data_IF_907011081830
#
_entry.id   IF_907011081830
#
_cell.length_a   1.000
_cell.length_b   1.000
_cell.length_c   1.000
_cell.angle_alpha   90.00
_cell.angle_beta   90.00
_cell.angle_gamma   90.00
#
_symmetry.space_group_name_H-M   'P 1'
#
loop_
_entity.id
_entity.type
_entity.pdbx_description
1 polymer ?
#
# COMPACT_ATOMS: atom_id res chain seq x y z
N UNK A 1 11.19 -28.70 -8.27
CA UNK A 1 10.18 -28.24 -7.06
C UNK A 1 8.80 -28.55 -7.95
N UNK A 2 8.00 -29.44 -7.11
CA UNK A 2 6.34 -29.77 -7.50
C UNK A 2 5.45 -27.98 -7.23
N UNK A 3 5.46 -27.58 -8.72
CA UNK A 3 4.26 -26.19 -8.53
C UNK A 3 2.69 -26.77 -7.86
N UNK A 4 2.95 -26.33 -7.00
CA UNK A 4 1.50 -25.89 -6.29
C UNK A 4 0.51 -25.89 -7.12
N UNK A 5 -0.21 -26.13 -7.73
CA UNK A 5 -1.37 -25.56 -8.45
C UNK A 5 -2.77 -25.69 -7.34
N UNK A 6 -3.15 -23.87 -7.53
CA UNK A 6 -4.26 -23.91 -6.53
C UNK A 6 -5.57 -23.41 -8.03
N UNK A 7 -6.85 -24.17 -7.69
CA UNK A 7 -7.48 -23.95 -8.40
C UNK A 7 -8.85 -23.00 -7.36
N UNK A 8 -9.10 -21.79 -8.33
CA UNK A 8 -10.36 -21.05 -7.58
C UNK A 8 -11.68 -21.95 -7.60
N UNK A 9 -12.48 -22.03 -7.11
CA UNK A 9 -13.88 -22.15 -6.88
C UNK A 9 -15.13 -21.42 -7.06
N UNK A 10 -14.49 -20.30 -6.21
CA UNK A 10 -15.99 -19.44 -6.40
C UNK A 10 -15.04 -17.57 -6.42
N UNK A 11 -14.90 -16.95 -7.49
CA UNK A 11 -14.39 -15.72 -8.10
C UNK A 11 -14.61 -14.21 -7.06
N UNK A 12 -15.58 -14.26 -6.28
CA UNK A 12 -16.41 -13.59 -5.33
C UNK A 12 -15.41 -13.82 -3.78
N UNK A 13 -15.16 -15.56 -2.96
CA UNK A 13 -15.19 -15.10 -1.86
C UNK A 13 -13.82 -16.03 -1.62
N UNK A 14 -12.78 -16.85 -2.83
CA UNK A 14 -11.86 -17.44 -2.11
C UNK A 14 -10.87 -15.87 -2.56
N UNK A 15 -10.12 -16.28 -1.32
CA UNK A 15 -9.14 -15.41 -1.24
C UNK A 15 -7.73 -16.49 -0.98
N UNK A 16 -6.75 -16.41 -1.48
CA UNK A 16 -5.49 -17.42 -1.48
C UNK A 16 -4.28 -16.77 -0.67
N UNK A 17 -4.75 -15.68 -0.32
CA UNK A 17 -4.13 -14.73 0.75
C UNK A 17 -4.69 -15.08 2.00
N UNK A 18 -5.69 -15.77 2.17
CA UNK A 18 -6.69 -15.98 3.60
C UNK A 18 -6.13 -15.78 4.85
N UNK A 19 -6.02 -14.58 5.64
CA UNK A 19 -5.60 -14.47 6.65
C UNK A 19 -6.96 -14.89 7.85
N UNK A 20 -6.33 -15.16 8.99
CA UNK A 20 -7.56 -15.26 10.56
C UNK A 20 -7.04 -14.37 11.14
N UNK A 21 -6.76 -12.92 10.89
CA UNK A 21 -7.10 -11.50 11.39
C UNK A 21 -7.96 -11.14 11.59
N UNK A 22 -8.60 -11.21 12.89
CA UNK A 22 -10.09 -10.49 13.30
C UNK A 22 -9.85 -9.16 12.82
N UNK A 23 -10.57 -8.57 11.43
CA UNK A 23 -10.36 -7.46 11.22
C UNK A 23 -10.98 -6.32 12.39
N UNK A 24 -10.41 -5.24 12.67
CA UNK A 24 -10.91 -4.03 13.41
C UNK A 24 -11.52 -2.85 12.82
N UNK A 25 -12.71 -2.42 13.22
CA UNK A 25 -12.79 -1.12 12.49
C UNK A 25 -11.88 -0.32 12.85
N UNK A 26 -11.44 0.68 12.16
CA UNK A 26 -10.55 1.87 12.51
C UNK A 26 -11.51 2.83 13.41
N UNK A 27 -10.17 3.44 14.23
CA UNK A 27 -11.35 4.23 15.20
C UNK A 27 -11.83 5.72 14.91
N UNK A 28 -13.03 6.04 15.56
CA UNK A 28 -13.70 7.39 14.94
C UNK A 28 -12.92 8.77 15.09
N UNK A 29 -11.78 8.45 15.65
CA UNK A 29 -11.03 9.57 15.62
C UNK A 29 -9.65 9.16 14.64
N UNK A 30 -9.60 8.28 13.56
CA UNK A 30 -8.49 7.49 13.03
C UNK A 30 -8.22 8.73 12.36
N UNK A 31 -6.65 9.14 12.29
CA UNK A 31 -5.82 10.21 11.35
C UNK A 31 -5.19 9.70 10.22
N UNK A 32 -5.90 9.99 9.15
CA UNK A 32 -5.33 9.38 7.81
C UNK A 32 -3.87 10.33 7.44
N UNK A 33 -3.61 11.21 7.50
CA UNK A 33 -2.38 12.49 7.63
C UNK A 33 -1.71 12.53 9.15
N UNK A 34 -0.90 12.04 9.13
CA UNK A 34 0.22 12.23 10.35
C UNK A 34 0.52 13.59 9.91
N UNK A 35 0.58 14.56 11.11
CA UNK A 35 1.51 15.86 11.37
C UNK A 35 2.37 16.06 11.71
N UNK A 36 2.74 15.17 12.98
CA UNK A 36 3.36 15.01 13.53
C UNK A 36 5.07 15.25 13.33
N UNK A 37 5.94 16.00 13.67
CA UNK A 37 7.09 15.90 12.46
C UNK A 37 8.22 15.02 13.03
N UNK A 38 8.05 14.57 14.26
CA UNK A 38 8.64 13.34 14.85
C UNK A 38 8.41 12.07 14.31
N UNK A 39 7.32 11.87 13.68
CA UNK A 39 6.08 10.54 12.75
C UNK A 39 6.84 10.54 11.85
N UNK A 40 6.96 11.93 10.94
CA UNK A 40 7.44 12.87 9.68
C UNK A 40 8.55 11.65 9.80
N UNK A 41 9.70 12.59 10.27
CA UNK A 41 11.01 12.20 10.52
C UNK A 41 11.45 10.54 10.55
N UNK A 42 10.35 10.08 11.49
CA UNK A 42 10.68 8.44 11.76
C UNK A 42 10.49 7.55 10.35
N UNK A 43 8.88 8.08 9.80
CA UNK A 43 8.64 7.35 8.74
C UNK A 43 9.33 7.43 7.73
N UNK A 44 10.30 8.85 7.39
CA UNK A 44 10.87 9.20 6.16
C UNK A 44 12.50 8.20 6.73
N UNK A 45 12.94 8.10 7.58
CA UNK A 45 13.80 7.73 7.99
C UNK A 45 13.84 5.81 7.36
N UNK A 46 12.30 5.09 7.97
CA UNK A 46 12.19 4.05 7.74
C UNK A 46 12.07 3.80 6.66
N UNK A 47 11.40 4.85 5.48
CA UNK A 47 11.08 4.27 4.51
C UNK A 47 12.00 4.56 3.46
N UNK A 48 12.66 5.47 3.26
CA UNK A 48 13.47 5.66 2.76
C UNK A 48 15.29 5.02 2.66
N UNK A 49 15.78 5.22 4.12
CA UNK A 49 16.93 4.75 4.50
C UNK A 49 16.84 2.88 4.80
N UNK A 50 15.65 2.68 5.08
CA UNK A 50 15.59 1.15 5.84
C UNK A 50 14.78 0.21 4.44
N UNK A 51 13.56 0.90 4.44
CA UNK A 51 12.50 -0.40 3.53
C UNK A 51 13.05 -0.01 2.35
N UNK A 52 13.01 0.99 1.61
CA UNK A 52 13.74 1.18 0.20
C UNK A 52 14.59 0.67 -0.26
N UNK A 53 15.93 0.70 0.42
CA UNK A 53 17.06 -0.49 -0.20
C UNK A 53 16.77 -2.09 -0.25
N UNK A 54 15.89 -2.50 1.02
CA UNK A 54 15.79 -3.71 1.17
C UNK A 54 14.77 -4.07 0.30
N UNK A 55 13.83 -3.39 0.01
CA UNK A 55 12.76 -3.81 -1.13
C UNK A 55 13.27 -4.03 -2.54
N UNK A 56 14.29 -2.97 -2.65
CA UNK A 56 14.80 -2.64 -3.95
C UNK A 56 15.53 -4.15 -4.21
N UNK A 57 16.72 -4.58 -3.22
CA UNK A 57 17.37 -5.67 -3.57
C UNK A 57 16.31 -7.00 -3.39
N UNK A 58 15.25 -7.09 -2.40
CA UNK A 58 14.62 -8.26 -2.72
C UNK A 58 13.70 -8.21 -4.03
N UNK A 59 13.03 -7.09 -4.41
CA UNK A 59 12.41 -7.06 -5.25
C UNK A 59 12.82 -7.77 -6.89
N UNK A 60 14.36 -7.05 -7.02
CA UNK A 60 15.02 -7.19 -8.07
C UNK A 60 16.13 -8.64 -8.30
N UNK A 61 16.26 -9.27 -6.87
CA UNK A 61 17.05 -10.11 -6.97
C UNK A 61 16.50 -11.76 -7.15
N UNK A 62 15.33 -11.26 -5.88
CA UNK A 62 14.69 -12.39 -5.71
C UNK A 62 13.11 -12.87 -6.54
N UNK A 63 13.00 -11.70 -7.19
CA UNK A 63 11.66 -11.65 -8.22
C UNK A 63 11.88 -11.47 -9.62
N UNK A 64 12.83 -10.74 -9.73
CA UNK A 64 13.65 -10.59 -10.90
C UNK A 64 12.90 -9.29 -11.16
N UNK A 65 12.35 -8.68 -10.66
CA UNK A 65 11.36 -7.54 -11.33
C UNK A 65 12.11 -6.18 -11.85
N UNK A 66 11.58 -6.28 -13.11
CA UNK A 66 11.96 -4.70 -14.25
C UNK A 66 10.84 -3.99 -14.62
N UNK A 67 11.38 -3.09 -14.13
CA UNK A 67 10.64 -1.39 -14.31
C UNK A 67 10.51 -0.99 -15.70
N UNK A 68 9.49 -0.94 -16.69
CA UNK A 68 9.65 -0.61 -17.68
C UNK A 68 9.03 0.65 -17.93
N UNK A 69 9.28 1.46 -18.80
CA UNK A 69 8.34 2.65 -19.11
C UNK A 69 8.55 3.85 -18.15
N UNK A 70 9.13 3.86 -16.90
CA UNK A 70 9.18 4.50 -15.84
C UNK A 70 9.63 6.21 -15.86
N UNK A 71 10.01 6.56 -17.94
CA UNK A 71 10.25 7.56 -17.82
C UNK A 71 8.93 8.57 -17.99
N UNK A 72 7.52 7.91 -17.96
CA UNK A 72 6.35 8.45 -18.40
C UNK A 72 5.90 9.24 -16.86
N UNK A 73 6.07 8.93 -16.02
CA UNK A 73 6.14 9.46 -14.28
C UNK A 73 6.78 10.67 -14.19
N UNK A 74 8.02 11.03 -15.18
CA UNK A 74 8.58 12.18 -15.13
C UNK A 74 7.80 13.81 -15.47
N UNK A 75 6.59 13.81 -16.32
CA UNK A 75 5.67 14.67 -16.39
C UNK A 75 4.93 14.66 -15.10
N UNK A 76 5.05 13.82 -14.26
CA UNK A 76 3.74 13.79 -13.13
C UNK A 76 4.76 14.20 -11.54
N UNK A 77 6.16 14.24 -11.74
CA UNK A 77 6.70 15.52 -10.47
C UNK A 77 6.12 15.92 -9.50
N UNK A 78 5.43 17.10 -10.10
CA UNK A 78 5.06 17.81 -9.43
C UNK A 78 3.57 17.96 -9.24
N UNK A 79 2.79 16.30 -9.26
CA UNK A 79 1.51 16.08 -9.86
C UNK A 79 0.67 14.78 -8.88
N UNK A 80 0.36 15.00 -7.97
CA UNK A 80 -0.43 13.72 -7.83
C UNK A 80 -1.18 12.91 -8.34
N UNK A 81 -1.14 12.07 -8.33
CA UNK A 81 -1.99 10.50 -9.24
C UNK A 81 -2.13 9.57 -8.67
N UNK A 82 -2.87 8.87 -9.29
CA UNK A 82 -3.49 7.83 -8.85
C UNK A 82 -2.40 6.52 -9.72
N UNK A 83 -2.37 5.43 -8.88
CA UNK A 83 -2.34 3.87 -9.81
C UNK A 83 -2.51 2.90 -9.18
N UNK A 84 -3.03 2.07 -10.57
CA UNK A 84 -3.88 1.17 -10.69
C UNK A 84 -2.55 -0.03 -10.68
N UNK A 85 -2.99 -0.98 -9.98
CA UNK A 85 -2.06 -2.63 -10.64
C UNK A 85 -3.22 -4.09 -10.62
N UNK A 86 -2.55 -4.64 -10.53
CA UNK A 86 -3.45 -5.98 -10.76
C UNK A 86 -2.32 -6.73 -9.08
N UNK A 87 -3.35 -7.37 -8.03
CA UNK A 87 -2.90 -7.74 -6.71
C UNK A 87 -2.43 -9.35 -7.05
N UNK A 88 -0.62 -9.79 -7.61
CA UNK A 88 -0.67 -10.90 -8.01
C UNK A 88 0.42 -11.84 -7.20
N UNK A 89 0.93 -10.89 -6.45
CA UNK A 89 2.12 -11.44 -5.86
C UNK A 89 1.95 -10.61 -4.15
N UNK A 90 1.65 -11.75 -3.57
CA UNK A 90 1.68 -11.49 -2.37
C UNK A 90 2.65 -10.61 -1.10
N UNK A 91 4.10 -10.58 -1.32
CA UNK A 91 5.36 -9.37 -0.71
C UNK A 91 5.76 -8.60 -1.55
N UNK A 92 5.30 -9.00 -3.08
CA UNK A 92 6.50 -8.12 -3.93
C UNK A 92 4.87 -6.74 -4.41
N UNK A 93 3.86 -6.88 -4.23
CA UNK A 93 2.93 -5.91 -4.56
C UNK A 93 3.06 -4.85 -3.02
N UNK A 94 3.44 -5.13 -2.41
CA UNK A 94 3.39 -4.27 -0.92
C UNK A 94 4.64 -3.31 -1.43
N UNK A 95 5.34 -3.73 -2.02
CA UNK A 95 6.43 -3.06 -2.28
C UNK A 95 7.43 -2.61 -3.71
N UNK A 96 6.57 -3.23 -4.51
CA UNK A 96 6.93 -2.69 -6.26
C UNK A 96 6.42 -1.13 -6.47
N UNK A 97 5.47 -0.59 -5.70
CA UNK A 97 5.08 0.75 -5.85
C UNK A 97 6.04 2.07 -5.33
N UNK A 98 6.81 1.21 -4.14
CA UNK A 98 7.83 2.18 -3.89
C UNK A 98 8.88 2.78 -5.13
N UNK A 99 9.46 1.45 -5.97
CA UNK A 99 10.09 1.89 -7.00
C UNK A 99 9.48 2.29 -8.09
N UNK A 100 8.49 1.75 -8.52
CA UNK A 100 8.31 2.57 -9.65
C UNK A 100 8.13 3.96 -9.44
N UNK A 101 7.64 4.62 -8.08
CA UNK A 101 6.87 6.23 -7.88
C UNK A 101 8.25 6.80 -7.38
N UNK A 102 9.24 5.99 -6.96
CA UNK A 102 10.91 6.87 -6.44
C UNK A 102 11.24 7.94 -7.33
N UNK A 103 11.35 9.44 -6.79
CA UNK A 103 11.72 9.33 -5.58
C UNK A 103 10.16 10.22 -4.24
N UNK A 104 9.18 9.60 -5.12
CA UNK A 104 7.81 9.62 -4.63
C UNK A 104 7.13 8.52 -3.70
N UNK A 105 7.00 8.55 -2.03
CA UNK A 105 6.30 7.63 -1.13
C UNK A 105 5.43 7.18 -2.24
N UNK A 106 5.01 6.36 -2.53
CA UNK A 106 4.08 5.82 -3.16
C UNK A 106 3.01 5.05 -1.40
N UNK A 107 1.52 5.80 -1.49
CA UNK A 107 0.81 5.53 -0.46
C UNK A 107 -0.39 4.40 -0.55
N UNK A 108 -0.27 3.18 -0.47
CA UNK A 108 -1.05 2.06 -1.23
C UNK A 108 -2.43 1.78 -0.15
N UNK A 109 -3.59 1.73 -0.67
CA UNK A 109 -4.98 1.24 -0.06
C UNK A 109 -4.84 0.29 0.30
N UNK A 110 -4.42 -0.60 1.64
CA UNK A 110 -4.89 -1.49 2.31
C UNK A 110 -6.00 -2.14 2.89
N UNK A 111 -6.43 -3.41 3.31
CA UNK A 111 -7.33 -3.39 4.17
C UNK A 111 -7.31 -3.39 5.54
N UNK A 112 -8.33 -3.34 6.10
CA UNK A 112 -8.05 -3.32 7.21
C UNK A 112 -7.18 -3.93 8.55
N UNK A 113 -7.26 -4.87 8.09
CA UNK A 113 -6.55 -6.25 8.51
C UNK A 113 -5.29 -5.84 8.60
N UNK A 114 -4.83 -5.04 7.54
CA UNK A 114 -3.04 -4.43 7.52
C UNK A 114 -3.27 -3.83 9.08
N UNK A 115 -3.94 -3.29 9.34
CA UNK A 115 -3.49 -2.44 10.47
C UNK A 115 -4.29 -2.75 11.87
N UNK A 116 -4.81 -4.01 11.92
CA UNK A 116 -5.40 -4.32 13.01
C UNK A 116 -4.52 -4.85 14.02
N UNK A 117 -3.69 -5.10 13.92
CA UNK A 117 -2.35 -5.45 15.35
C UNK A 117 -1.54 -4.01 15.04
N UNK A 118 -1.99 -3.63 16.49
CA UNK A 118 -1.08 -2.82 17.05
C UNK A 118 0.63 -2.24 16.66
N UNK A 119 1.44 -3.18 16.49
CA UNK A 119 2.53 -2.97 15.71
C UNK A 119 2.89 -3.04 14.35
N UNK A 120 2.48 -4.56 13.92
CA UNK A 120 2.31 -4.05 12.30
C UNK A 120 1.96 -2.63 11.76
N UNK A 121 0.68 -2.20 12.05
CA UNK A 121 -0.19 -0.96 12.18
C UNK A 121 0.52 0.39 12.04
N UNK A 122 1.58 0.38 12.96
CA UNK A 122 2.83 1.28 12.83
C UNK A 122 3.29 1.10 11.71
N UNK A 123 3.74 0.52 11.53
CA UNK A 123 5.06 -0.05 10.41
C UNK A 123 4.10 0.10 9.16
N UNK A 124 3.07 -0.46 8.80
CA UNK A 124 2.48 -0.50 7.48
C UNK A 124 1.89 1.01 7.44
N UNK A 125 1.60 1.78 8.35
CA UNK A 125 1.31 3.51 7.95
C UNK A 125 2.33 3.74 7.67
N UNK A 126 3.75 3.50 8.64
CA UNK A 126 4.91 4.51 8.21
C UNK A 126 5.47 4.37 6.73
N UNK A 127 4.88 3.10 6.56
CA UNK A 127 5.63 2.48 5.32
C UNK A 127 4.64 2.62 3.95
N UNK A 128 3.76 3.89 4.47
CA UNK A 128 2.80 4.27 3.55
C UNK A 128 1.27 3.55 3.56
N UNK A 129 0.94 2.65 3.99
CA UNK A 129 -0.30 2.21 4.06
C UNK A 129 -1.20 3.22 4.27
N UNK A 130 -2.56 2.81 3.88
CA UNK A 130 -3.97 3.93 4.06
C UNK A 130 -4.39 2.72 4.33
N UNK A 131 -5.36 2.40 5.32
CA UNK A 131 -6.37 1.75 5.44
C UNK A 131 -7.80 2.07 4.94
N UNK A 132 -8.51 1.16 4.39
CA UNK A 132 -9.74 1.59 3.69
C UNK A 132 -10.79 1.52 5.58
N UNK A 133 -11.84 2.80 5.22
CA UNK A 133 -13.13 2.23 6.14
C UNK A 133 -13.70 1.37 5.99
N UNK A 134 -14.34 0.69 6.90
CA UNK A 134 -15.38 -0.09 7.14
C UNK A 134 -16.71 -0.30 6.53
N UNK A 135 -17.31 0.87 7.56
CA UNK A 135 -18.65 1.88 8.06
C UNK A 135 -18.44 3.33 7.36
N UNK A 136 -19.89 3.48 7.05
CA UNK A 136 -20.36 4.81 6.20
C UNK A 136 -19.44 6.35 6.57
N UNK A 137 -19.47 6.53 8.04
CA UNK A 137 -19.27 7.96 8.51
C UNK A 137 -17.43 7.49 8.14
N UNK A 138 -16.78 6.23 8.47
CA UNK A 138 -15.28 5.99 8.16
C UNK A 138 -14.89 6.68 6.69
N UNK A 139 -15.68 6.26 5.97
CA UNK A 139 -15.73 6.12 4.39
C UNK A 139 -15.16 7.99 3.81
N UNK A 140 -16.66 8.55 4.37
CA UNK A 140 -16.58 9.82 4.28
C UNK A 140 -15.40 10.52 4.66
N UNK A 141 -14.56 10.04 6.02
CA UNK A 141 -13.23 10.65 6.05
C UNK A 141 -12.05 9.89 5.43
N UNK A 142 -12.30 8.88 5.22
CA UNK A 142 -11.27 8.52 3.98
C UNK A 142 -11.37 9.06 2.90
N UNK A 143 -12.60 9.30 1.79
CA UNK A 143 -12.61 10.27 0.98
C UNK A 143 -12.15 11.69 0.93
N UNK A 144 -12.26 12.27 2.42
CA UNK A 144 -11.56 13.49 2.72
C UNK A 144 -10.48 13.08 2.70
N UNK A 145 -9.99 12.22 3.05
CA UNK A 145 -8.30 12.20 2.96
C UNK A 145 -7.88 12.00 1.97
N UNK A 146 -8.24 10.96 0.66
CA UNK A 146 -7.61 11.16 -0.24
C UNK A 146 -7.88 12.33 -1.09
N UNK A 147 -9.04 13.48 -0.72
CA UNK A 147 -9.15 14.37 -2.20
C UNK A 147 -7.64 15.25 -0.81
N UNK A 148 -7.07 15.18 -0.09
CA UNK A 148 -6.39 15.89 0.96
C UNK A 148 -4.83 15.51 0.09
N UNK A 149 -4.78 13.88 0.42
CA UNK A 149 -3.61 13.47 -0.90
C UNK A 149 -3.13 14.19 -1.53
N UNK A 150 -4.48 14.12 -2.63
CA UNK A 150 -4.40 14.31 -4.40
C UNK A 150 -3.67 16.24 -4.26
N UNK A 151 -4.40 16.83 -3.53
CA UNK A 151 -4.13 18.24 -3.18
C UNK A 151 -2.71 18.49 -2.72
N UNK A 152 -2.18 17.64 -1.95
CA UNK A 152 -0.60 17.45 -1.52
C UNK A 152 0.21 16.85 -2.15
N UNK A 153 -0.26 16.72 -3.76
CA UNK A 153 0.35 16.03 -4.74
C UNK A 153 1.10 14.84 -4.67
N UNK A 154 0.52 13.49 -3.55
CA UNK A 154 1.17 12.23 -2.94
C UNK A 154 0.83 11.38 -3.76
N UNK A 155 1.01 10.36 -4.00
CA UNK A 155 0.72 9.09 -5.28
C UNK A 155 0.10 8.09 -4.22
N UNK A 156 -0.95 7.84 -4.96
CA UNK A 156 -2.29 6.88 -4.09
C UNK A 156 -2.28 5.68 -5.07
N UNK A 157 -1.78 4.29 -4.49
CA UNK A 157 -2.10 3.06 -5.03
C UNK A 157 -3.08 2.33 -4.90
N UNK A 158 -3.60 1.27 -5.74
CA UNK A 158 -4.72 0.63 -5.52
C UNK A 158 -4.71 -0.47 -6.39
N UNK A 159 -4.93 -1.19 -5.50
CA UNK A 159 -5.39 -2.61 -6.30
C UNK A 159 -6.43 -3.24 -6.26
N UNK A 160 -7.54 -2.80 -7.24
CA UNK A 160 -8.87 -2.47 -7.08
C UNK A 160 -9.45 -4.64 -6.92
N UNK A 161 -9.08 -5.55 -7.18
CA UNK A 161 -9.06 -6.65 -6.88
C UNK A 161 -9.62 -6.65 -5.57
N UNK A 162 -9.08 -6.31 -4.98
CA UNK A 162 -9.26 -6.39 -3.19
C UNK A 162 -8.33 -7.98 -2.86
N UNK A 163 -8.29 -8.80 -3.62
CA UNK A 163 -8.12 -10.29 -3.33
C UNK A 163 -6.48 -10.70 -3.93
N UNK A 164 -5.67 -11.47 -3.80
CA UNK A 164 -4.67 -11.78 -4.51
C UNK A 164 -5.27 -13.40 -5.27
N UNK A 165 -4.62 -13.49 -6.70
CA UNK A 165 -5.48 -14.40 -7.35
C UNK A 165 -4.39 -15.15 -8.09
#
# INVERSE_FOLDING_TARGET
MNKKVIYYKDEINDDFAGNNIKTKDLPENYVYLKKNPLWRAGAFVLYYIIAFPIVTVYNKFLHGERIKNRRVLRGFKKKGYYLYGNHTMMAADAFTPARVTFPKKANIIVSPDAVSIPVVSLLVEMLGGVPIATNLRGMKKFTTAMNEYSERQKVIMIYPEAHIW
#
